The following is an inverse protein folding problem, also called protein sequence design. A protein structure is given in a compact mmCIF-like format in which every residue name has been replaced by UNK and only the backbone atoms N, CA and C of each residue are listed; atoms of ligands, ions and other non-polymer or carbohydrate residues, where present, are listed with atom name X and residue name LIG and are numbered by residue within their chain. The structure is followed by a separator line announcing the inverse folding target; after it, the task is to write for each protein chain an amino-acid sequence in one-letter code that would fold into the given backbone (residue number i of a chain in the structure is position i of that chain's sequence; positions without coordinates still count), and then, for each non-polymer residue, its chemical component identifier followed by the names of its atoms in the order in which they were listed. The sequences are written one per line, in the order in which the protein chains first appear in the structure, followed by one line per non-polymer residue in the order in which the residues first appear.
data_IF_276470497150
#
_entry.id   IF_276470497150
#
_cell.length_a   1.000
_cell.length_b   1.000
_cell.length_c   1.000
_cell.angle_alpha   90.00
_cell.angle_beta   90.00
_cell.angle_gamma   90.00
#
_symmetry.space_group_name_H-M   'P 1'
#
loop_
_entity.id
_entity.type
_entity.pdbx_description
1 polymer ?
#
# COMPACT_ATOMS: atom_id res chain seq x y z
N UNK A 1 6.36 -15.54 10.73
CA UNK A 1 6.30 -13.89 10.94
C UNK A 1 7.43 -13.21 9.87
N UNK A 2 7.65 -12.24 9.98
CA UNK A 2 8.21 -11.23 8.78
C UNK A 2 9.15 -10.52 9.67
N UNK A 3 10.49 -10.27 9.20
CA UNK A 3 11.33 -9.16 9.55
C UNK A 3 11.56 -8.19 8.86
N UNK A 4 11.01 -6.82 9.19
CA UNK A 4 11.49 -5.45 7.86
C UNK A 4 12.39 -4.56 8.78
N UNK A 5 13.87 -4.37 8.14
CA UNK A 5 14.35 -3.03 8.48
C UNK A 5 13.61 -1.78 8.12
N UNK A 6 12.97 -0.78 8.70
CA UNK A 6 12.48 0.32 8.51
C UNK A 6 12.98 1.69 9.62
N UNK A 7 11.91 2.60 9.88
CA UNK A 7 12.03 3.94 10.53
C UNK A 7 11.90 3.51 11.99
N UNK A 8 10.86 2.51 12.45
CA UNK A 8 10.57 2.28 13.53
C UNK A 8 10.41 1.02 14.10
N UNK A 9 10.58 0.34 15.19
CA UNK A 9 10.50 -0.60 15.95
C UNK A 9 8.93 -0.66 16.16
N UNK A 10 8.49 -2.00 16.01
CA UNK A 10 7.03 -2.06 16.79
C UNK A 10 6.63 -3.55 15.33
N UNK A 11 5.37 -3.80 15.93
CA UNK A 11 4.54 -4.94 15.72
C UNK A 11 3.64 -4.07 14.34
N UNK A 12 3.49 -4.43 13.18
CA UNK A 12 3.08 -4.03 12.27
C UNK A 12 1.28 -4.85 12.38
N UNK A 13 0.56 -4.56 11.37
CA UNK A 13 -1.19 -5.13 11.26
C UNK A 13 -0.92 -6.20 10.83
N UNK A 14 0.09 -6.83 9.96
CA UNK A 14 -0.46 -8.01 9.41
C UNK A 14 1.12 -9.03 9.94
N UNK A 15 1.18 -8.59 11.43
CA UNK A 15 2.06 -9.48 12.30
C UNK A 15 3.64 -9.55 11.65
N UNK A 16 4.04 -8.51 10.70
CA UNK A 16 5.62 -8.29 10.33
C UNK A 16 5.84 -7.80 11.71
N UNK A 17 7.41 -7.94 12.16
CA UNK A 17 8.07 -6.74 12.56
C UNK A 17 8.78 -5.95 11.95
N UNK A 18 8.45 -4.38 12.67
CA UNK A 18 9.61 -3.45 11.92
C UNK A 18 10.83 -3.66 12.94
N UNK A 19 11.99 -3.18 12.54
CA UNK A 19 13.16 -3.04 13.50
C UNK A 19 13.58 -1.85 12.42
N UNK A 20 13.50 -0.69 13.46
CA UNK A 20 14.02 0.95 13.29
C UNK A 20 15.38 0.39 13.19
N UNK A 21 16.26 1.46 12.21
CA UNK A 21 17.94 1.25 12.18
C UNK A 21 18.74 2.02 13.03
N UNK A 22 17.39 3.77 12.97
CA UNK A 22 17.75 4.25 14.08
C UNK A 22 17.45 4.03 15.87
N UNK A 23 16.48 3.27 16.18
CA UNK A 23 16.55 2.68 16.98
C UNK A 23 17.26 2.05 17.95
N UNK A 24 17.64 2.43 19.48
CA UNK A 24 18.08 2.08 20.45
C UNK A 24 17.65 0.62 20.43
N UNK A 25 18.81 0.16 20.72
CA UNK A 25 18.97 -1.82 21.27
C UNK A 25 17.59 -1.92 22.02
N UNK A 26 17.78 -1.04 23.44
CA UNK A 26 16.78 -1.74 24.14
C UNK A 26 15.10 -1.54 23.63
N UNK A 27 14.87 -1.18 22.21
CA UNK A 27 12.96 -0.75 22.11
C UNK A 27 13.19 -2.21 20.86
N UNK A 28 14.19 -2.82 20.17
CA UNK A 28 14.34 -4.00 19.61
C UNK A 28 14.35 -4.89 20.41
N UNK A 29 15.05 -5.26 21.92
CA UNK A 29 14.47 -5.90 22.48
C UNK A 29 12.95 -5.64 23.16
N UNK A 30 12.21 -4.36 23.55
CA UNK A 30 10.95 -5.00 24.10
C UNK A 30 9.88 -5.23 22.72
N UNK A 31 10.59 -4.93 21.21
CA UNK A 31 9.85 -5.87 20.11
C UNK A 31 9.58 -7.20 19.74
N UNK A 32 10.99 -7.38 20.11
CA UNK A 32 11.14 -8.97 20.01
C UNK A 32 10.69 -9.97 21.14
N UNK A 33 10.87 -9.20 22.29
CA UNK A 33 10.68 -10.33 23.47
C UNK A 33 9.27 -9.96 24.02
N UNK A 34 8.73 -9.21 23.62
CA UNK A 34 7.10 -9.16 24.61
C UNK A 34 6.55 -8.41 23.24
N UNK A 35 6.29 -7.47 22.57
CA UNK A 35 5.09 -7.49 21.37
C UNK A 35 5.06 -8.78 20.40
N UNK A 36 6.44 -9.21 20.09
CA UNK A 36 6.40 -10.25 19.21
C UNK A 36 5.50 -11.72 19.90
N UNK A 37 5.64 -11.93 21.32
CA UNK A 37 4.87 -12.91 21.71
C UNK A 37 3.92 -13.08 22.04
N UNK A 38 3.34 -11.92 22.36
CA UNK A 38 1.80 -11.14 22.30
C UNK A 38 1.31 -11.39 20.71
N UNK A 39 1.93 -11.23 19.96
CA UNK A 39 1.35 -11.30 18.62
C UNK A 39 0.07 -11.61 18.15
N UNK A 40 -0.27 -12.90 18.47
CA UNK A 40 -0.84 -14.19 18.25
C UNK A 40 -2.26 -13.69 18.79
N UNK A 41 -2.39 -12.59 19.88
CA UNK A 41 -3.36 -12.42 20.74
C UNK A 41 -4.09 -11.33 19.99
N UNK A 42 -3.04 -10.31 19.59
CA UNK A 42 -3.68 -9.40 18.60
C UNK A 42 -3.98 -9.48 17.46
N UNK A 43 -3.52 -10.48 16.43
CA UNK A 43 -3.70 -11.24 15.62
C UNK A 43 -5.19 -11.80 15.31
N UNK A 44 -5.15 -12.36 16.64
CA UNK A 44 -6.46 -13.14 16.73
C UNK A 44 -7.78 -12.00 16.68
N UNK A 45 -7.55 -10.89 17.58
CA UNK A 45 -8.03 -9.76 17.94
C UNK A 45 -8.74 -8.86 16.63
N UNK A 46 -7.85 -8.74 15.82
CA UNK A 46 -7.62 -7.93 14.83
C UNK A 46 -8.93 -8.93 13.37
N UNK A 47 -8.20 -9.73 13.79
CA UNK A 47 -8.62 -10.97 12.86
C UNK A 47 -10.75 -10.61 12.48
N UNK A 48 -11.16 -10.87 14.87
CA UNK A 48 -12.47 -10.95 14.94
C UNK A 48 -12.83 -9.13 14.40
N UNK A 49 -12.07 -8.63 14.84
CA UNK A 49 -13.16 -7.34 14.36
C UNK A 49 -12.91 -6.82 12.90
N UNK A 50 -12.22 -7.46 12.23
CA UNK A 50 -12.09 -7.35 10.55
C UNK A 50 -13.36 -8.07 9.94
N UNK A 51 -13.34 -9.51 10.31
CA UNK A 51 -15.01 -10.19 10.36
C UNK A 51 -15.87 -9.92 10.46
N UNK A 52 -15.95 -9.13 11.47
CA UNK A 52 -17.43 -8.08 11.84
C UNK A 52 -17.61 -7.54 10.96
N UNK A 53 -16.54 -6.16 10.81
CA UNK A 53 -16.78 -5.41 9.74
C UNK A 53 -16.91 -5.92 8.25
N UNK A 54 -15.98 -7.13 8.16
CA UNK A 54 -16.95 -7.62 6.53
C UNK A 54 -18.09 -8.21 6.41
N UNK A 55 -18.56 -8.88 7.47
CA UNK A 55 -19.87 -9.11 7.98
C UNK A 55 -20.88 -7.90 7.75
N UNK A 56 -20.20 -6.83 8.63
CA UNK A 56 -21.51 -5.80 8.47
C UNK A 56 -21.28 -4.89 7.29
N UNK A 57 -20.37 -4.94 6.06
CA UNK A 57 -20.65 -4.80 4.97
C UNK A 57 -20.88 -5.86 3.64
N UNK A 58 -21.30 -7.14 4.64
CA UNK A 58 -22.33 -7.92 3.60
C UNK A 58 -20.60 -8.44 2.63
N UNK A 59 -19.24 -8.89 2.72
CA UNK A 59 -18.62 -9.04 1.78
C UNK A 59 -17.02 -8.33 1.65
N UNK A 60 -17.45 -7.47 2.38
CA UNK A 60 -15.99 -6.43 1.95
C UNK A 60 -14.78 -6.67 2.35
N UNK A 61 -13.74 -6.61 1.80
CA UNK A 61 -12.39 -6.51 2.48
C UNK A 61 -11.56 -5.61 2.80
N UNK A 62 -11.21 -5.63 4.12
CA UNK A 62 -10.31 -4.54 4.57
C UNK A 62 -8.64 -4.40 4.37
N UNK A 63 -8.08 -4.00 3.67
CA UNK A 63 -6.88 -4.37 3.36
C UNK A 63 -5.53 -2.95 2.98
N UNK A 64 -4.75 -3.19 3.09
CA UNK A 64 -3.69 -1.78 3.63
C UNK A 64 -3.68 -1.47 1.82
N UNK A 65 -3.82 -0.07 1.63
CA UNK A 65 -3.56 0.41 0.36
C UNK A 65 -1.93 0.09 -0.36
N UNK A 66 -1.13 -0.87 -1.54
CA UNK A 66 -0.05 -0.47 -1.84
C UNK A 66 0.51 0.45 -1.79
N UNK A 67 -0.18 1.60 -2.65
CA UNK A 67 0.41 3.17 -2.87
C UNK A 67 0.85 4.27 -1.03
N UNK A 68 0.25 3.34 -0.34
CA UNK A 68 0.04 4.14 0.83
C UNK A 68 1.63 3.86 1.56
N UNK A 69 2.27 4.86 2.28
CA UNK A 69 3.51 4.68 2.59
C UNK A 69 3.13 4.65 4.28
N UNK A 70 1.86 4.63 4.63
CA UNK A 70 1.05 4.75 6.37
C UNK A 70 1.70 2.80 6.21
N UNK A 71 2.20 2.61 7.14
CA UNK A 71 2.51 1.31 7.81
C UNK A 71 1.65 1.20 9.46
N UNK A 72 0.12 0.86 9.18
CA UNK A 72 -0.24 0.72 10.18
C UNK A 72 0.57 -0.06 11.68
N UNK A 73 0.68 -0.15 12.86
CA UNK A 73 1.36 -0.46 14.11
C UNK A 73 -0.05 -1.12 14.46
N UNK A 74 0.29 -2.64 14.81
CA UNK A 74 -1.12 -3.60 15.16
C UNK A 74 -1.87 -3.11 16.36
N UNK A 75 -1.36 -2.57 17.59
CA UNK A 75 -1.86 -1.84 18.50
C UNK A 75 -3.12 -0.93 18.04
N UNK A 76 -2.34 0.19 17.14
CA UNK A 76 -3.28 1.65 17.26
C UNK A 76 -4.11 1.03 16.23
N UNK A 77 -4.10 0.53 14.95
CA UNK A 77 -4.82 -0.44 14.43
C UNK A 77 -5.86 -1.08 14.66
N UNK A 78 -5.77 -1.87 15.77
CA UNK A 78 -7.16 -2.45 16.80
C UNK A 78 -7.73 -1.60 17.35
N UNK A 79 -7.07 -0.47 18.39
CA UNK A 79 -7.90 0.64 18.36
C UNK A 79 -9.12 0.83 17.38
N UNK A 80 -8.19 1.74 16.03
CA UNK A 80 -9.33 1.84 15.31
C UNK A 80 -10.50 0.85 14.54
N UNK A 81 -10.07 -0.68 14.78
CA UNK A 81 -11.18 -1.11 14.52
C UNK A 81 -12.27 -1.33 15.63
N UNK A 82 -11.92 -1.15 16.62
CA UNK A 82 -12.41 -1.34 17.70
C UNK A 82 -13.22 0.48 17.91
N UNK A 83 -12.74 1.55 17.98
CA UNK A 83 -13.56 2.78 17.37
C UNK A 83 -14.95 2.18 16.73
N UNK A 84 -14.45 2.24 15.06
CA UNK A 84 -15.86 1.53 14.32
C UNK A 84 -16.51 0.49 14.44
N UNK A 85 -16.25 -0.23 15.34
CA UNK A 85 -17.15 -1.57 15.66
C UNK A 85 -18.08 -0.65 16.53
N UNK A 86 -18.10 0.16 17.49
CA UNK A 86 -18.57 1.15 18.15
C UNK A 86 -20.19 1.66 17.72
N UNK A 87 -20.05 2.34 16.58
CA UNK A 87 -20.81 3.32 15.94
C UNK A 87 -21.22 2.63 14.85
N UNK A 88 -20.96 1.77 14.44
CA UNK A 88 -21.74 1.15 13.16
C UNK A 88 -22.78 0.56 13.18
N UNK A 89 -23.02 -0.08 14.46
CA UNK A 89 -24.36 -1.18 14.59
C UNK A 89 -25.42 -0.29 14.18
N UNK A 90 -25.37 0.69 14.33
CA UNK A 90 -26.68 1.85 14.64
C UNK A 90 -27.51 1.66 13.04
N UNK A 91 -26.94 1.24 12.00
CA UNK A 91 -27.41 1.69 10.90
C UNK A 91 -27.78 0.53 9.71
N UNK A 92 -28.01 -0.57 9.95
CA UNK A 92 -28.55 -2.02 9.94
C UNK A 92 -29.33 -1.33 8.13
N UNK A 93 -30.12 -0.71 8.19
CA UNK A 93 -31.36 -0.37 7.26
C UNK A 93 -31.07 0.57 6.20
N UNK A 94 -29.54 0.83 5.93
CA UNK A 94 -29.37 1.84 4.91
C UNK A 94 -28.85 1.22 3.74
N UNK A 95 -29.33 1.81 2.50
CA UNK A 95 -29.19 1.40 0.81
C UNK A 95 -27.77 0.87 0.85
N UNK A 96 -26.60 1.11 1.84
CA UNK A 96 -25.68 0.57 1.42
C UNK A 96 -25.65 -1.62 1.61
N UNK A 97 -26.38 -2.00 2.74
CA UNK A 97 -27.15 -3.01 2.90
C UNK A 97 -27.87 -3.33 2.30
N UNK A 98 -28.90 -2.66 1.57
CA UNK A 98 -29.61 -3.09 0.29
C UNK A 98 -28.97 -4.30 -0.80
N UNK A 99 -27.51 -3.67 -1.10
CA UNK A 99 -26.89 -3.98 -2.39
C UNK A 99 -26.41 -5.38 -1.48
N UNK A 100 -26.36 -5.87 -3.11
CA UNK A 100 -26.27 -7.13 -2.87
C UNK A 100 -25.34 -8.07 -2.24
N UNK A 101 -23.94 -7.19 -2.49
CA UNK A 101 -22.76 -7.56 -2.04
C UNK A 101 -21.89 -6.60 -2.43
N UNK A 102 -20.59 -6.01 -1.35
CA UNK A 102 -19.17 -5.58 -1.89
C UNK A 102 -18.19 -6.34 -2.06
N UNK A 103 -18.60 -7.73 -1.89
CA UNK A 103 -17.69 -8.81 -2.60
C UNK A 103 -16.99 -8.28 -3.73
N UNK A 104 -15.67 -7.95 -3.47
CA UNK A 104 -14.50 -7.47 -4.61
C UNK A 104 -13.81 -6.05 -4.37
N UNK A 105 -15.04 -5.75 -3.37
CA UNK A 105 -14.25 -3.92 -3.59
C UNK A 105 -13.38 -4.24 -1.68
N UNK A 106 -12.86 -3.15 -1.58
CA UNK A 106 -11.64 -2.96 -0.33
C UNK A 106 -11.90 -2.17 0.20
N UNK A 107 -11.39 -1.60 1.66
CA UNK A 107 -11.83 -0.77 2.74
C UNK A 107 -10.58 -0.52 2.81
N UNK A 108 -9.94 0.56 3.23
CA UNK A 108 -8.89 1.18 3.87
C UNK A 108 -8.71 2.08 4.84
N UNK A 109 -8.73 1.46 6.26
CA UNK A 109 -8.45 2.27 7.34
C UNK A 109 -7.32 2.94 7.48
N UNK A 110 -7.54 4.68 7.16
CA UNK A 110 -6.18 5.37 7.76
C UNK A 110 -6.54 6.79 8.29
N UNK A 111 -5.92 6.56 9.23
CA UNK A 111 -6.53 7.43 10.95
C UNK A 111 -6.13 8.89 10.28
N UNK A 112 -5.32 9.05 9.18
CA UNK A 112 -4.88 11.05 8.21
C UNK A 112 -5.61 10.80 7.61
N UNK A 113 -6.77 10.25 7.20
CA UNK A 113 -7.84 10.50 6.36
C UNK A 113 -8.80 11.77 7.19
N UNK A 114 -8.68 12.67 6.59
CA UNK A 114 -9.81 13.80 6.75
C UNK A 114 -11.23 13.51 6.51
N UNK A 115 -11.58 12.43 5.38
CA UNK A 115 -13.14 12.64 5.28
C UNK A 115 -13.07 10.90 4.10
N UNK A 116 -14.32 10.24 3.95
CA UNK A 116 -13.87 9.14 3.21
C UNK A 116 -13.78 9.66 2.18
N UNK A 117 -12.77 9.05 1.15
CA UNK A 117 -12.17 9.28 -0.07
C UNK A 117 -12.11 7.88 -1.06
N UNK A 118 -11.55 7.82 -2.35
CA UNK A 118 -11.00 6.69 -3.00
C UNK A 118 -9.66 6.88 -2.84
N UNK A 119 -9.10 5.61 -3.03
CA UNK A 119 -7.56 5.41 -3.04
C UNK A 119 -7.09 5.47 -4.79
N UNK A 120 -5.89 5.84 -5.37
CA UNK A 120 -5.69 6.00 -6.81
C UNK A 120 -5.55 4.37 -7.08
N UNK A 121 -5.85 3.05 -5.99
CA UNK A 121 -5.83 1.92 -6.40
C UNK A 121 -7.27 1.63 -6.30
N UNK A 122 -8.24 2.64 -6.01
CA UNK A 122 -9.89 2.40 -5.99
C UNK A 122 -10.42 1.60 -4.59
N UNK A 123 -9.06 1.64 -3.63
CA UNK A 123 -10.13 0.97 -2.58
C UNK A 123 -10.86 2.59 -1.85
N UNK A 124 -11.98 2.06 -0.96
CA UNK A 124 -12.61 2.96 -0.28
C UNK A 124 -11.62 3.25 0.91
N UNK A 125 -10.97 4.30 1.41
CA UNK A 125 -10.59 5.20 2.44
C UNK A 125 -11.20 5.79 3.16
N UNK A 126 -11.28 5.31 4.29
CA UNK A 126 -12.03 5.89 5.66
C UNK A 126 -10.88 5.86 7.26
N UNK A 127 -11.46 6.74 7.90
CA UNK A 127 -10.97 7.57 9.08
C UNK A 127 -12.06 6.12 10.12
N UNK A 128 -11.60 6.22 11.23
CA UNK A 128 -11.98 5.56 12.39
C UNK A 128 -13.19 6.17 13.32
N UNK A 129 -13.16 7.70 12.68
CA UNK A 129 -13.97 8.90 13.21
C UNK A 129 -14.59 9.10 12.23
N UNK A 130 -14.64 8.18 11.19
CA UNK A 130 -16.21 9.24 10.73
C UNK A 130 -17.45 8.45 10.95
N UNK A 131 -18.66 9.19 10.37
CA UNK A 131 -19.55 8.66 11.07
C UNK A 131 -19.90 7.98 10.28
N UNK A 132 -20.85 7.13 10.81
CA UNK A 132 -21.35 5.60 10.37
C UNK A 132 -22.31 6.11 8.56
N UNK A 133 -23.28 7.27 8.62
CA UNK A 133 -23.67 7.38 7.44
C UNK A 133 -23.15 8.39 6.40
N UNK A 134 -22.06 9.16 6.53
CA UNK A 134 -20.97 9.49 5.84
C UNK A 134 -20.45 8.35 5.15
N UNK A 135 -19.46 7.39 5.40
CA UNK A 135 -19.05 6.39 5.34
C UNK A 135 -19.92 5.62 4.35
N UNK A 136 -21.40 4.98 4.71
CA UNK A 136 -22.40 4.52 3.73
C UNK A 136 -22.60 4.95 2.51
N UNK A 137 -22.88 6.43 2.16
CA UNK A 137 -23.47 7.29 1.43
C UNK A 137 -22.30 7.01 0.14
N UNK A 138 -21.02 7.15 1.06
CA UNK A 138 -19.58 7.73 0.37
C UNK A 138 -19.43 6.48 -0.86
N UNK A 139 -19.63 5.41 -0.02
CA UNK A 139 -19.28 3.98 -0.75
C UNK A 139 -20.39 3.47 -1.81
N UNK A 140 -21.59 3.91 -1.15
CA UNK A 140 -22.55 3.68 -2.47
C UNK A 140 -22.58 4.78 -3.65
N UNK A 141 -22.32 5.69 -3.36
CA UNK A 141 -22.14 7.21 -4.38
C UNK A 141 -21.20 6.84 -5.37
N UNK A 142 -19.80 5.93 -4.78
CA UNK A 142 -18.49 6.04 -5.33
C UNK A 142 -18.48 4.42 -5.88
N UNK A 143 -19.90 3.55 -6.04
CA UNK A 143 -19.39 2.26 -6.21
C UNK A 143 -18.52 1.88 -8.12
N UNK A 144 -19.02 2.81 -8.19
CA UNK A 144 -18.74 2.60 -10.13
C UNK A 144 -17.60 2.97 -10.50
N UNK A 145 -17.38 4.23 -9.61
CA UNK A 145 -15.85 4.46 -9.36
C UNK A 145 -14.78 3.86 -9.07
N UNK A 146 -14.95 3.47 -7.72
CA UNK A 146 -14.51 2.13 -7.27
C UNK A 146 -13.74 0.82 -8.23
N UNK A 147 -14.37 0.39 -8.55
CA UNK A 147 -14.62 -0.50 -9.73
C UNK A 147 -14.00 -0.13 -10.88
N UNK A 148 -14.31 1.02 -11.74
CA UNK A 148 -13.19 1.80 -12.79
C UNK A 148 -12.05 1.78 -12.17
N UNK A 149 -11.86 2.47 -11.11
CA UNK A 149 -10.08 2.88 -10.89
C UNK A 149 -9.50 1.50 -10.68
N UNK A 150 -10.37 0.35 -9.78
CA UNK A 150 -9.60 -0.48 -9.42
C UNK A 150 -8.99 -1.60 -10.48
N UNK A 151 -9.87 -1.38 -11.89
CA UNK A 151 -9.62 -2.00 -13.11
C UNK A 151 -8.77 -1.50 -13.82
N UNK A 152 -8.67 -0.24 -13.73
CA UNK A 152 -7.37 0.56 -14.26
C UNK A 152 -6.17 0.30 -13.78
N UNK A 153 -6.56 0.24 -12.36
CA UNK A 153 -5.06 0.06 -11.21
C UNK A 153 -4.51 -1.11 -11.81
N UNK A 154 -5.33 -2.34 -11.56
CA UNK A 154 -4.34 -3.84 -12.16
C UNK A 154 -3.79 -3.50 -13.53
N UNK A 155 -4.70 -3.17 -14.50
CA UNK A 155 -3.79 -2.91 -15.54
C UNK A 155 -2.96 -2.29 -15.65
N UNK A 156 -2.52 -1.51 -15.42
CA UNK A 156 -1.30 -0.58 -14.84
C UNK A 156 -0.28 -1.21 -13.87
N UNK A 157 -0.46 -2.11 -13.04
CA UNK A 157 0.38 -3.32 -12.24
C UNK A 157 0.92 -4.22 -13.33
N UNK A 158 -0.09 -4.65 -14.05
CA UNK A 158 0.31 -5.39 -15.19
C UNK A 158 0.95 -4.78 -16.42
N UNK A 159 1.15 -3.58 -16.48
CA UNK A 159 1.96 -2.92 -17.15
C UNK A 159 2.94 -2.61 -17.16
N UNK A 160 3.08 -2.09 -15.90
CA UNK A 160 4.24 -1.72 -14.97
C UNK A 160 4.95 -2.86 -15.07
N UNK A 161 4.71 -4.12 -14.49
CA UNK A 161 5.80 -5.53 -14.32
C UNK A 161 6.70 -5.66 -16.12
N UNK A 162 5.09 -5.42 -16.97
CA UNK A 162 5.95 -6.43 -18.34
C UNK A 162 6.53 -5.35 -18.67
N UNK A 163 7.02 -4.25 -18.45
CA UNK A 163 8.03 -2.89 -18.89
C UNK A 163 8.99 -2.89 -17.99
N UNK A 164 8.95 -2.78 -16.93
CA UNK A 164 10.32 -3.20 -15.99
C UNK A 164 10.78 -4.49 -16.71
N UNK A 165 10.23 -5.70 -16.81
CA UNK A 165 11.30 -6.84 -17.21
C UNK A 165 11.80 -6.73 -18.97
N UNK A 166 10.82 -5.63 -19.65
CA UNK A 166 11.58 -5.35 -20.95
C UNK A 166 12.59 -4.66 -20.73
N UNK A 167 12.54 -3.74 -20.24
CA UNK A 167 13.69 -2.57 -19.53
C UNK A 167 15.08 -3.29 -19.31
N UNK A 168 14.39 -4.10 -18.32
CA UNK A 168 15.88 -5.05 -17.70
C UNK A 168 16.51 -6.05 -18.16
N UNK A 169 15.61 -6.72 -19.70
CA UNK A 169 15.69 -7.43 -20.55
C UNK A 169 16.24 -6.57 -21.63
N UNK A 170 16.24 -5.32 -22.76
CA UNK A 170 16.25 -5.26 -23.42
C UNK A 170 17.40 -4.28 -23.08
N UNK A 171 18.43 -3.91 -21.88
CA UNK A 171 19.05 -2.85 -21.39
C UNK A 171 20.00 -3.91 -20.93
N UNK A 172 20.20 -5.40 -21.20
CA UNK A 172 20.49 -6.04 -19.73
C UNK A 172 20.95 -5.79 -18.73
N UNK A 173 20.00 -5.46 -17.88
CA UNK A 173 20.49 -4.60 -16.21
C UNK A 173 20.66 -5.98 -15.65
N UNK A 174 21.30 -6.08 -14.47
CA UNK A 174 21.51 -6.55 -13.94
C UNK A 174 20.48 -6.60 -12.77
N UNK A 175 20.07 -5.81 -12.11
CA UNK A 175 18.99 -5.31 -11.50
C UNK A 175 17.54 -4.34 -12.01
N UNK A 176 16.61 -4.30 -11.90
CA UNK A 176 15.61 -3.21 -12.01
C UNK A 176 15.18 -2.97 -10.39
N UNK A 177 15.11 -2.19 -9.95
CA UNK A 177 14.01 -1.44 -8.61
C UNK A 177 13.41 -0.53 -9.07
N UNK A 178 12.68 -0.39 -8.11
CA UNK A 178 11.18 0.63 -8.48
C UNK A 178 11.25 1.79 -6.71
N UNK A 179 11.16 2.80 -6.76
CA UNK A 179 10.85 3.69 -5.79
C UNK A 179 9.41 3.57 -5.25
N UNK A 180 8.92 3.01 -3.94
CA UNK A 180 7.51 2.80 -4.25
C UNK A 180 6.96 3.64 -3.93
N UNK A 181 7.70 5.34 -3.86
CA UNK A 181 7.00 6.47 -3.48
C UNK A 181 6.61 7.31 -5.10
N UNK A 182 6.82 6.45 -6.10
CA UNK A 182 6.57 6.92 -7.40
C UNK A 182 5.13 6.35 -7.93
N UNK A 183 4.52 6.81 -8.52
CA UNK A 183 2.94 7.29 -8.89
C UNK A 183 3.74 5.68 -10.23
N UNK A 184 2.63 4.51 -10.13
CA UNK A 184 2.94 3.79 -11.45
C UNK A 184 2.95 3.81 -12.75
N UNK A 185 2.08 5.24 -12.85
CA UNK A 185 1.93 5.73 -14.25
C UNK A 185 3.62 6.45 -14.46
N UNK A 186 3.93 7.15 -13.76
CA UNK A 186 5.08 8.01 -13.92
C UNK A 186 6.28 6.91 -14.01
N UNK A 187 6.25 5.70 -13.27
CA UNK A 187 7.21 4.17 -13.55
C UNK A 187 7.07 3.94 -14.77
N UNK A 188 5.51 4.01 -15.48
CA UNK A 188 4.90 3.07 -16.49
C UNK A 188 5.65 4.14 -17.96
N UNK A 189 5.48 5.48 -17.83
CA UNK A 189 5.93 6.54 -17.96
C UNK A 189 7.75 6.56 -18.53
N UNK A 190 8.26 6.26 -17.41
CA UNK A 190 9.56 6.05 -17.19
C UNK A 190 10.26 4.78 -18.01
N UNK A 191 9.77 4.01 -18.44
CA UNK A 191 10.15 2.72 -18.66
C UNK A 191 9.80 2.79 -20.16
N UNK A 192 8.74 3.17 -20.71
CA UNK A 192 7.98 3.35 -22.26
C UNK A 192 9.42 4.57 -22.67
N UNK A 193 9.68 5.69 -21.64
CA UNK A 193 10.66 7.01 -22.67
C UNK A 193 12.54 5.84 -22.69
N UNK A 194 12.78 5.09 -21.53
CA UNK A 194 13.66 4.24 -21.60
C UNK A 194 14.09 3.59 -22.62
N UNK A 195 13.21 2.93 -23.45
CA UNK A 195 12.48 1.84 -24.30
C UNK A 195 12.81 2.64 -25.37
N UNK A 196 12.17 3.84 -25.63
CA UNK A 196 12.54 4.67 -26.36
C UNK A 196 13.91 4.92 -27.25
N UNK A 197 14.63 5.80 -25.79
CA UNK A 197 16.14 5.88 -26.41
C UNK A 197 16.93 4.84 -25.65
N UNK A 198 16.45 3.76 -26.17
CA UNK A 198 17.64 2.56 -25.68
C UNK A 198 18.86 2.44 -26.59
N UNK A 199 19.09 2.82 -27.93
CA UNK A 199 20.29 2.80 -28.45
C UNK A 199 21.49 3.86 -27.05
N UNK A 200 20.66 5.07 -26.79
CA UNK A 200 21.24 6.61 -26.61
C UNK A 200 21.95 5.65 -25.39
N UNK A 201 21.09 5.21 -24.30
CA UNK A 201 21.55 4.41 -23.04
C UNK A 201 21.94 3.12 -22.86
N UNK A 202 21.83 2.14 -23.68
CA UNK A 202 22.36 1.03 -24.13
C UNK A 202 23.72 0.39 -23.28
N UNK A 203 24.58 1.54 -23.70
CA UNK A 203 26.49 1.58 -23.32
C UNK A 203 26.09 1.93 -22.17
N UNK A 204 25.61 2.87 -21.34
CA UNK A 204 25.73 3.62 -20.31
C UNK A 204 24.99 2.92 -19.14
N UNK A 205 24.31 1.84 -19.37
CA UNK A 205 22.91 0.83 -18.34
C UNK A 205 23.54 -0.45 -18.56
N UNK A 206 23.96 -0.84 -19.51
CA UNK A 206 24.16 -2.07 -19.49
C UNK A 206 24.61 -2.96 -18.82
N UNK A 207 24.81 -4.10 -17.58
CA UNK A 207 24.84 -4.41 -16.71
C UNK A 207 25.12 -3.77 -15.61
N UNK A 208 24.61 -2.40 -15.58
CA UNK A 208 24.38 -2.01 -14.29
C UNK A 208 22.87 -2.39 -13.31
N UNK A 209 22.73 -1.83 -12.34
CA UNK A 209 21.80 -2.07 -11.72
C UNK A 209 20.79 -0.61 -11.36
N UNK A 210 19.77 -0.63 -11.86
CA UNK A 210 18.62 0.20 -12.12
C UNK A 210 18.10 1.05 -10.97
N UNK A 211 17.66 2.25 -10.42
CA UNK A 211 16.90 1.92 -9.56
C UNK A 211 16.12 3.50 -10.36
N UNK A 212 14.52 3.37 -10.47
CA UNK A 212 13.79 4.31 -10.90
C UNK A 212 13.50 4.86 -9.16
N UNK A 213 13.98 6.42 -9.46
CA UNK A 213 13.93 7.18 -8.09
C UNK A 213 13.52 8.66 -8.52
N UNK A 214 13.27 9.48 -7.35
CA UNK A 214 13.03 10.65 -7.34
C UNK A 214 14.20 11.74 -7.87
N UNK A 215 15.55 11.31 -7.63
CA UNK A 215 16.58 11.85 -7.58
C UNK A 215 17.64 11.33 -8.51
N UNK A 216 19.08 11.64 -9.30
CA UNK A 216 19.77 10.72 -9.84
C UNK A 216 20.59 10.82 -8.77
N UNK A 217 21.15 9.34 -8.33
CA UNK A 217 22.12 9.05 -7.46
C UNK A 217 22.54 7.96 -7.85
N UNK A 218 24.61 7.86 -7.21
CA UNK A 218 24.68 6.57 -8.15
C UNK A 218 25.33 6.05 -6.75
N UNK A 219 25.18 5.09 -6.18
CA UNK A 219 25.59 4.51 -4.82
C UNK A 219 26.50 3.56 -4.91
N UNK A 220 27.03 3.63 -3.61
CA UNK A 220 28.48 2.90 -3.81
C UNK A 220 28.78 1.37 -4.33
N UNK A 221 27.27 0.20 -4.12
CA UNK A 221 27.13 -0.55 -4.71
C UNK A 221 26.73 -0.84 -5.96
N UNK A 222 27.15 0.60 -6.62
CA UNK A 222 27.02 0.61 -8.34
C UNK A 222 25.07 0.66 -8.61
N UNK A 223 24.52 0.72 -8.03
CA UNK A 223 23.19 0.85 -8.51
C UNK A 223 23.18 2.86 -8.68
N UNK A 224 22.86 3.23 -9.88
CA UNK A 224 22.68 3.73 -10.94
C UNK A 224 21.06 4.53 -10.30
N UNK A 225 20.81 5.44 -9.71
CA UNK A 225 19.47 5.92 -9.54
C UNK A 225 18.77 7.07 -10.82
N UNK A 226 17.74 6.77 -11.55
CA UNK A 226 17.17 8.05 -12.17
C UNK A 226 16.41 8.70 -11.69
N UNK A 227 16.12 9.78 -12.08
CA UNK A 227 14.30 10.40 -11.39
C UNK A 227 13.35 9.99 -12.74
N UNK A 228 12.09 9.46 -12.36
CA UNK A 228 11.04 9.07 -13.12
C UNK A 228 10.92 10.37 -14.53
N UNK A 229 11.39 11.13 -14.12
CA UNK A 229 11.32 12.49 -14.75
C UNK A 229 12.19 12.72 -15.37
N UNK A 230 13.09 12.12 -15.79
CA UNK A 230 14.65 12.35 -15.81
C UNK A 230 14.82 13.36 -17.60
N UNK A 231 15.33 13.99 -17.72
CA UNK A 231 15.90 15.07 -18.72
C UNK A 231 17.72 14.75 -18.77
N UNK A 232 18.20 14.78 -19.82
CA UNK A 232 19.71 14.52 -20.30
C UNK A 232 19.64 15.41 -20.83
N UNK A 233 20.26 16.76 -20.67
CA UNK A 233 20.66 18.38 -21.36
C UNK A 233 21.64 17.68 -22.63
#
# INVERSE_FOLDING_TARGET
KRLIFGDKSCLLRDGSLELGANDPPVYWDHVICYELLESDQYMEKINSYETNLREYFRGIEIRQDPDSEYLCRAHTYLYHLLQLSHHLDLNRDHEAHRIESWKNFYLFINPFSSEPSLTNSGLFQINAYDATMDILDFMVNNRENAEETRNLYEKDVKKELNLLKKVQKQFQLTDILINQRIKKSEIIQCCQRLLNEHERFLKILKQCRLKIDKNYNLAQNGTISIPWNWSFA
#
